data_IF_767038870417
#
_entry.id   IF_767038870417
#
_cell.length_a   1.000
_cell.length_b   1.000
_cell.length_c   1.000
_cell.angle_alpha   90.00
_cell.angle_beta   90.00
_cell.angle_gamma   90.00
#
_symmetry.space_group_name_H-M   'P 1'
#
loop_
_entity.id
_entity.type
_entity.pdbx_description
1 polymer ?
#
# COMPACT_ATOMS: atom_id res chain seq x y z
N UNK A 1 9.75 0.93 22.19
CA UNK A 1 10.63 -0.07 22.66
C UNK A 1 9.78 -0.57 23.67
N UNK A 2 9.74 -2.02 23.65
CA UNK A 2 9.23 -2.54 24.80
C UNK A 2 10.23 -3.60 26.01
N UNK A 3 10.24 -3.09 27.32
CA UNK A 3 10.95 -3.18 27.97
C UNK A 3 11.26 -4.66 28.81
N UNK A 4 9.98 -5.94 28.46
CA UNK A 4 10.22 -7.42 28.86
C UNK A 4 9.55 -7.77 28.13
N UNK A 5 8.51 -9.05 29.28
CA UNK A 5 7.37 -9.77 28.57
C UNK A 5 5.81 -9.07 28.79
N UNK A 6 5.53 -9.34 28.28
CA UNK A 6 3.74 -8.66 28.46
C UNK A 6 3.50 -9.05 26.73
N UNK A 7 2.08 -8.17 26.80
CA UNK A 7 1.11 -8.12 25.55
C UNK A 7 0.93 -6.85 25.33
N UNK A 8 1.35 -6.99 23.82
CA UNK A 8 0.59 -5.55 22.97
C UNK A 8 -0.58 -5.46 21.96
N UNK A 9 -0.90 -5.00 22.68
CA UNK A 9 -2.38 -4.58 21.67
C UNK A 9 -2.53 -3.38 20.96
N UNK A 10 -2.84 -3.32 20.10
CA UNK A 10 -3.67 -1.70 18.97
C UNK A 10 -5.35 -1.66 19.12
N UNK A 11 -5.71 -0.35 19.29
CA UNK A 11 -6.90 -0.24 19.46
C UNK A 11 -7.55 1.35 18.96
N UNK A 12 -8.38 1.01 17.85
CA UNK A 12 -9.24 2.15 17.78
C UNK A 12 -10.61 2.38 18.27
N UNK A 13 -11.12 3.56 18.26
CA UNK A 13 -11.98 4.07 19.11
C UNK A 13 -12.48 4.93 18.55
N UNK A 14 -14.03 4.74 17.65
CA UNK A 14 -14.71 5.66 16.95
C UNK A 14 -15.54 7.14 17.82
N UNK A 15 -16.20 8.36 17.00
CA UNK A 15 -16.44 9.48 18.16
C UNK A 15 -17.58 8.63 19.07
N UNK A 16 -18.54 7.72 17.90
CA UNK A 16 -19.49 6.77 18.88
C UNK A 16 -19.50 6.06 19.96
N UNK A 17 -18.18 5.76 20.32
CA UNK A 17 -17.43 5.13 21.31
C UNK A 17 -17.32 3.78 21.35
N UNK A 18 -17.63 3.41 20.20
CA UNK A 18 -17.19 1.84 19.07
C UNK A 18 -15.34 1.61 19.32
N UNK A 19 -15.31 0.17 19.91
CA UNK A 19 -13.82 -0.48 20.44
C UNK A 19 -13.57 -1.27 19.10
N UNK A 20 -12.31 -1.04 18.46
CA UNK A 20 -11.85 -2.55 17.51
C UNK A 20 -10.50 -2.60 18.42
N UNK A 21 -10.48 -3.77 19.16
CA UNK A 21 -8.81 -3.96 19.83
C UNK A 21 -8.39 -5.51 19.23
N UNK A 22 -7.25 -5.31 19.18
CA UNK A 22 -6.25 -6.63 18.63
C UNK A 22 -5.03 -6.59 19.22
N UNK A 23 -4.56 -7.93 19.43
CA UNK A 23 -3.67 -8.43 19.92
C UNK A 23 -2.73 -8.23 18.82
N UNK A 24 -1.50 -7.66 19.00
CA UNK A 24 -0.55 -7.32 17.87
C UNK A 24 0.58 -8.26 18.23
N UNK A 25 0.85 -8.81 19.34
CA UNK A 25 1.94 -9.37 19.59
C UNK A 25 2.08 -9.62 21.42
N UNK A 26 2.57 -11.18 21.61
CA UNK A 26 2.51 -11.31 23.23
C UNK A 26 4.23 -11.61 23.25
N UNK A 27 4.96 -11.05 23.69
CA UNK A 27 6.19 -10.79 23.94
C UNK A 27 6.82 -11.39 25.03
N UNK A 28 7.51 -12.52 24.85
CA UNK A 28 8.21 -13.11 25.87
C UNK A 28 9.51 -12.46 26.33
N UNK A 29 9.79 -11.30 26.06
CA UNK A 29 10.95 -10.51 26.63
C UNK A 29 11.25 -9.26 25.64
N UNK A 30 12.36 -8.57 26.03
CA UNK A 30 12.33 -7.07 25.35
C UNK A 30 12.35 -7.26 23.57
N UNK A 31 11.93 -5.90 23.35
CA UNK A 31 11.87 -6.39 21.45
C UNK A 31 11.31 -4.68 21.22
N UNK A 32 11.12 -4.51 19.87
CA UNK A 32 10.30 -2.90 19.24
C UNK A 32 9.26 -3.40 18.54
N UNK A 33 8.21 -2.66 18.30
CA UNK A 33 7.34 -2.31 17.82
C UNK A 33 6.97 -0.96 17.10
N UNK A 34 6.23 -1.15 15.99
CA UNK A 34 6.23 -0.06 14.98
C UNK A 34 4.37 -0.40 14.60
N UNK A 35 3.91 1.15 14.90
CA UNK A 35 2.28 1.15 14.01
C UNK A 35 3.31 2.25 12.60
N UNK A 36 2.37 1.75 11.58
CA UNK A 36 2.12 2.57 10.50
C UNK A 36 0.84 2.70 10.03
N UNK A 37 0.51 4.17 8.91
CA UNK A 37 -0.83 4.19 9.05
C UNK A 37 -0.61 4.95 7.60
N UNK A 38 -1.82 4.79 7.17
CA UNK A 38 -2.06 5.81 5.68
C UNK A 38 -3.57 6.33 5.59
N UNK A 39 -4.01 7.48 4.79
CA UNK A 39 -5.08 7.53 4.61
C UNK A 39 -5.60 7.36 3.27
N UNK A 40 -7.29 6.98 3.19
CA UNK A 40 -7.37 6.50 1.78
C UNK A 40 -7.01 7.92 0.77
N UNK A 41 -7.27 8.92 1.32
CA UNK A 41 -7.04 10.70 0.49
C UNK A 41 -5.62 10.72 0.10
N UNK A 42 -4.42 10.52 1.30
CA UNK A 42 -3.23 10.29 1.19
C UNK A 42 -3.03 8.99 -0.07
N UNK A 43 -3.47 8.48 -0.15
CA UNK A 43 -3.29 7.36 -1.06
C UNK A 43 -3.70 7.61 -2.68
N UNK A 44 -5.12 7.68 -2.86
CA UNK A 44 -5.26 8.80 -3.50
C UNK A 44 -4.87 9.63 -4.45
N UNK A 45 -4.47 10.67 -3.58
CA UNK A 45 -3.56 11.96 -4.03
C UNK A 45 -2.16 11.56 -4.47
N UNK A 46 -1.46 10.71 -4.17
CA UNK A 46 -0.11 9.57 -4.46
C UNK A 46 -0.30 9.05 -5.73
N UNK A 47 -1.80 8.56 -5.57
CA UNK A 47 -1.62 7.20 -7.29
C UNK A 47 -1.72 8.53 -8.36
N UNK A 48 -2.61 9.52 -7.77
CA UNK A 48 -2.66 10.54 -9.07
C UNK A 48 -1.57 11.28 -9.24
N UNK A 49 -0.74 11.48 -8.39
CA UNK A 49 0.66 12.21 -8.91
C UNK A 49 1.27 11.19 -9.67
N UNK A 50 1.78 9.98 -9.38
CA UNK A 50 2.44 9.23 -9.83
C UNK A 50 1.54 8.98 -11.32
N UNK A 51 0.51 8.61 -11.44
CA UNK A 51 -0.16 8.45 -12.97
C UNK A 51 0.44 9.73 -13.52
N UNK A 52 0.04 10.73 -13.27
CA UNK A 52 0.51 12.01 -14.02
C UNK A 52 1.89 12.21 -14.41
N UNK A 53 2.70 11.90 -13.14
CA UNK A 53 4.26 11.87 -13.95
C UNK A 53 4.70 10.91 -15.11
N UNK A 54 4.06 9.63 -14.36
CA UNK A 54 4.32 9.16 -16.01
C UNK A 54 3.83 8.88 -17.11
N UNK A 55 2.61 9.30 -17.06
CA UNK A 55 2.37 10.04 -18.13
C UNK A 55 2.79 11.02 -19.07
N UNK A 56 3.06 12.32 -18.26
CA UNK A 56 4.43 13.05 -18.38
C UNK A 56 5.65 12.86 -19.25
N UNK A 57 6.35 11.47 -18.88
CA UNK A 57 7.42 11.29 -18.92
C UNK A 57 7.13 9.85 -20.29
N UNK A 58 5.95 10.08 -20.23
CA UNK A 58 5.48 8.45 -21.74
C UNK A 58 6.17 7.53 -20.98
N UNK A 59 6.00 6.68 -19.86
CA UNK A 59 6.56 5.52 -19.07
C UNK A 59 5.28 4.82 -18.29
N UNK A 60 5.76 3.62 -18.66
CA UNK A 60 4.57 2.73 -17.86
C UNK A 60 4.91 3.11 -16.44
N UNK A 61 3.61 2.67 -15.80
CA UNK A 61 3.70 3.34 -14.42
C UNK A 61 3.59 1.53 -13.75
N UNK A 62 4.31 0.96 -12.42
CA UNK A 62 3.84 0.00 -11.74
C UNK A 62 4.17 -0.18 -10.78
N UNK A 63 2.96 -0.34 -10.13
CA UNK A 63 2.59 -0.26 -8.45
C UNK A 63 3.65 -1.75 -8.18
N UNK A 64 4.34 -1.90 -7.20
CA UNK A 64 4.48 -3.36 -6.54
C UNK A 64 4.52 -3.19 -4.92
N UNK A 65 3.81 -4.39 -3.88
CA UNK A 65 3.51 -4.27 -2.82
C UNK A 65 3.42 -5.89 -2.52
N UNK A 66 4.22 -6.15 -1.19
CA UNK A 66 4.17 -7.52 -0.82
C UNK A 66 2.42 -8.12 -0.05
N UNK A 67 1.42 -7.41 -0.84
CA UNK A 67 0.19 -7.59 -0.39
C UNK A 67 -0.07 -9.57 -0.56
N UNK A 68 0.66 -10.61 -1.22
CA UNK A 68 0.50 -12.03 -0.10
C UNK A 68 0.62 -11.77 1.12
N UNK A 69 1.20 -11.16 1.86
CA UNK A 69 2.12 -11.06 3.45
C UNK A 69 1.23 -9.77 4.06
N UNK A 70 1.40 -9.08 3.19
CA UNK A 70 -0.03 -7.63 4.43
C UNK A 70 -0.90 -7.19 3.50
N UNK A 71 -2.05 -8.40 2.98
CA UNK A 71 -3.29 -8.79 2.69
C UNK A 71 -4.10 -7.23 2.69
N UNK A 72 -4.07 -7.18 3.86
CA UNK A 72 -5.22 -5.83 3.94
C UNK A 72 -4.68 -4.40 3.57
N UNK A 73 -3.32 -3.75 4.24
CA UNK A 73 -2.65 -2.78 3.77
C UNK A 73 -2.45 -2.86 2.28
N UNK A 74 -1.64 -3.21 2.20
CA UNK A 74 -1.04 -3.35 0.52
C UNK A 74 -2.00 -3.17 -0.67
N UNK A 75 -3.22 -4.54 -0.30
CA UNK A 75 -4.19 -4.47 -0.87
C UNK A 75 -5.11 -3.14 -1.23
N UNK A 76 -5.25 -2.17 0.15
CA UNK A 76 -5.91 -0.88 -0.08
C UNK A 76 -5.45 -0.10 -0.80
N UNK A 77 -4.16 0.15 -1.14
CA UNK A 77 -2.99 0.75 -1.95
C UNK A 77 -3.54 0.13 -3.37
N UNK A 78 -3.50 -1.43 -3.47
CA UNK A 78 -3.44 -1.80 -5.16
C UNK A 78 -5.00 -1.46 -5.35
N UNK A 79 -6.04 -1.75 -4.17
CA UNK A 79 -7.47 -1.31 -5.09
C UNK A 79 -7.65 0.25 -5.20
N UNK A 80 -6.91 1.14 -4.45
CA UNK A 80 -7.09 2.04 -4.93
C UNK A 80 -6.36 2.45 -6.46
N UNK A 81 -5.17 2.38 -5.97
CA UNK A 81 -4.08 3.11 -7.56
C UNK A 81 -4.86 2.25 -8.66
N UNK A 82 -5.86 0.96 -8.62
CA UNK A 82 -6.57 0.21 -9.48
C UNK A 82 -7.36 0.85 -10.40
N UNK A 83 -8.08 1.34 -9.04
CA UNK A 83 -9.52 2.14 -9.59
C UNK A 83 -9.32 3.54 -10.42
N UNK A 84 -8.45 5.03 -9.54
CA UNK A 84 -7.38 5.94 -10.22
C UNK A 84 -7.59 5.44 -11.87
N UNK A 85 -6.67 4.07 -11.59
CA UNK A 85 -6.03 4.23 -13.33
C UNK A 85 -7.08 3.61 -13.97
N UNK A 86 -8.48 3.15 -14.05
CA UNK A 86 -9.42 2.58 -14.57
C UNK A 86 -10.67 3.89 -15.39
N UNK A 87 -10.64 4.65 -13.74
CA UNK A 87 -11.65 5.42 -14.07
C UNK A 87 -11.04 7.14 -14.42
N UNK A 88 -9.65 7.48 -14.35
CA UNK A 88 -9.21 8.77 -14.80
C UNK A 88 -8.16 8.66 -15.51
N UNK A 89 -6.99 7.43 -15.97
CA UNK A 89 -5.90 7.46 -16.84
C UNK A 89 -6.21 6.95 -17.72
N UNK A 90 -7.21 5.95 -17.93
CA UNK A 90 -6.57 4.35 -18.58
C UNK A 90 -6.36 5.17 -20.27
N UNK A 91 -7.66 5.72 -20.54
CA UNK A 91 -7.53 6.43 -22.02
C UNK A 91 -6.59 7.16 -22.60
N UNK A 92 -6.22 8.43 -21.22
CA UNK A 92 -4.99 8.79 -21.77
C UNK A 92 -3.52 7.84 -21.54
N UNK A 93 -3.65 7.35 -20.81
CA UNK A 93 -2.08 6.01 -20.94
C UNK A 93 -2.34 4.90 -22.41
N UNK A 94 -3.54 4.25 -22.91
CA UNK A 94 -3.83 3.87 -23.98
C UNK A 94 -2.96 4.81 -25.29
N UNK A 95 -3.93 5.76 -25.15
CA UNK A 95 -3.64 7.05 -26.33
C UNK A 95 -1.91 7.32 -26.43
N UNK A 96 -1.18 7.38 -25.33
CA UNK A 96 0.34 7.39 -25.25
C UNK A 96 0.42 5.88 -25.33
N UNK A 97 0.28 5.09 -25.39
CA UNK A 97 1.12 3.84 -26.07
C UNK A 97 1.91 3.38 -24.52
N UNK A 98 0.85 3.35 -23.51
CA UNK A 98 1.47 3.33 -22.18
C UNK A 98 0.92 2.53 -21.06
N UNK A 99 1.12 1.62 -19.95
CA UNK A 99 0.24 1.21 -19.07
C UNK A 99 0.69 1.28 -17.98
N UNK A 100 -0.68 0.91 -16.82
CA UNK A 100 -0.75 0.73 -15.65
C UNK A 100 -0.73 -0.53 -15.13
N UNK A 101 0.40 -1.09 -14.21
CA UNK A 101 0.57 -2.75 -13.73
C UNK A 101 0.52 -2.38 -12.25
N UNK A 102 -0.01 -3.36 -11.54
CA UNK A 102 0.15 -3.91 -10.31
C UNK A 102 1.16 -5.40 -10.00
N UNK A 103 2.34 -5.40 -9.58
CA UNK A 103 2.74 -6.43 -9.28
C UNK A 103 3.16 -6.89 -7.78
N UNK A 104 3.41 -8.25 -7.71
CA UNK A 104 4.16 -8.63 -6.46
C UNK A 104 5.71 -7.79 -6.44
N UNK A 105 6.30 -7.53 -5.50
CA UNK A 105 7.43 -6.66 -5.14
C UNK A 105 8.36 -8.12 -5.60
N UNK A 106 8.48 -9.38 -5.32
CA UNK A 106 9.10 -10.15 -5.72
C UNK A 106 9.47 -10.63 -7.53
N UNK A 107 8.10 -10.59 -7.70
CA UNK A 107 8.38 -10.37 -9.46
C UNK A 107 8.66 -9.33 -10.01
N UNK A 108 8.57 -8.35 -9.40
CA UNK A 108 9.22 -6.83 -9.82
C UNK A 108 10.62 -7.42 -9.73
N UNK A 109 11.70 -7.53 -9.28
CA UNK A 109 12.88 -7.24 -8.40
C UNK A 109 13.01 -8.60 -9.54
N UNK A 110 12.71 -9.77 -9.88
CA UNK A 110 12.81 -10.34 -10.83
C UNK A 110 12.45 -10.13 -12.14
N UNK A 111 12.02 -8.99 -12.77
CA UNK A 111 11.69 -8.30 -13.73
C UNK A 111 12.87 -7.69 -14.06
N UNK A 112 13.21 -6.79 -13.19
CA UNK A 112 14.52 -5.78 -13.33
C UNK A 112 15.41 -6.78 -13.59
N UNK A 113 15.86 -7.92 -12.91
CA UNK A 113 17.65 -8.53 -13.12
C UNK A 113 17.26 -8.85 -14.85
N UNK A 114 16.07 -9.05 -15.14
CA UNK A 114 16.19 -10.20 -16.59
C UNK A 114 16.17 -8.89 -18.19
N UNK A 115 15.90 -7.61 -17.57
CA UNK A 115 15.80 -6.61 -18.76
C UNK A 115 17.33 -5.68 -18.30
#
# INVERSE_FOLDING_TARGET
VVPGAGKLEISWTSPSGEKIQHTVHEFKGPGIAQAQFNTDDSITTFARTCMKYALQRKYPLYLSTKNTILKKYDGRFKDIFQKIYDDEYKSEYEAANIWYEHRLIDDMVAYAMKS
#
